data_IF_652027853897
#
_entry.id   IF_652027853897
#
_cell.length_a   1.000
_cell.length_b   1.000
_cell.length_c   1.000
_cell.angle_alpha   90.00
_cell.angle_beta   90.00
_cell.angle_gamma   90.00
#
_symmetry.space_group_name_H-M   'P 1'
#
loop_
_entity.id
_entity.type
_entity.pdbx_description
1 polymer ?
#
# COMPACT_ATOMS: atom_id res chain seq x y z
N UNK A 1 11.47 -26.50 19.76
CA UNK A 1 10.44 -25.14 19.09
C UNK A 1 10.57 -23.95 19.84
N UNK A 2 11.73 -23.27 19.33
CA UNK A 2 11.75 -21.83 19.60
C UNK A 2 10.88 -20.94 19.39
N UNK A 3 9.71 -20.79 19.62
CA UNK A 3 8.59 -19.37 19.36
C UNK A 3 9.59 -18.35 19.41
N UNK A 4 10.03 -18.05 18.21
CA UNK A 4 10.59 -16.68 18.82
C UNK A 4 9.97 -15.48 18.68
N UNK A 5 9.81 -15.02 20.15
CA UNK A 5 8.82 -13.58 19.89
C UNK A 5 9.36 -12.10 19.52
N UNK A 6 10.38 -12.37 19.01
CA UNK A 6 11.09 -11.10 18.56
C UNK A 6 11.04 -10.76 17.00
N UNK A 7 9.57 -10.77 16.33
CA UNK A 7 9.53 -10.35 14.84
C UNK A 7 9.46 -8.50 15.41
N UNK A 8 11.00 -8.28 15.79
CA UNK A 8 11.17 -6.82 16.00
C UNK A 8 10.74 -6.29 14.48
N UNK A 9 9.74 -5.44 13.86
CA UNK A 9 9.54 -4.81 12.87
C UNK A 9 10.86 -4.25 12.37
N UNK A 10 11.82 -5.35 11.29
CA UNK A 10 12.27 -4.76 10.61
C UNK A 10 12.28 -3.10 10.10
N UNK A 11 13.33 -2.14 9.95
CA UNK A 11 12.35 -1.25 9.38
C UNK A 11 12.30 -0.64 7.44
N UNK A 12 11.78 -1.99 7.04
CA UNK A 12 11.57 -2.29 5.86
C UNK A 12 10.64 -3.34 5.39
N UNK A 13 10.02 -3.99 5.95
CA UNK A 13 9.00 -5.50 5.85
C UNK A 13 7.80 -4.67 5.55
N UNK A 14 7.44 -4.58 3.97
CA UNK A 14 6.69 -4.09 3.13
C UNK A 14 5.49 -5.17 3.49
N UNK A 15 4.22 -4.53 4.36
CA UNK A 15 3.28 -5.31 4.23
C UNK A 15 2.99 -6.43 3.62
N UNK A 16 3.10 -7.86 3.46
CA UNK A 16 2.68 -8.99 2.47
C UNK A 16 1.15 -8.99 2.44
N UNK A 17 1.02 -7.87 1.37
CA UNK A 17 -0.46 -7.71 1.01
C UNK A 17 -0.86 -8.73 0.17
N UNK A 18 -1.49 -9.67 -0.13
CA UNK A 18 -2.31 -10.76 -1.35
C UNK A 18 -3.08 -10.23 -2.01
N UNK A 19 -3.59 -9.83 -2.96
CA UNK A 19 -4.36 -9.19 -3.95
C UNK A 19 -5.42 -9.88 -4.26
N UNK A 20 -5.52 -11.33 -3.91
CA UNK A 20 -6.65 -11.65 -3.64
C UNK A 20 -7.54 -11.37 -2.57
N UNK A 21 -7.21 -10.84 -1.33
CA UNK A 21 -7.64 -10.21 -0.49
C UNK A 21 -9.10 -8.78 -0.13
N UNK A 22 -8.48 -8.16 -1.55
CA UNK A 22 -8.63 -6.68 -1.49
C UNK A 22 -9.45 -7.23 -2.89
N UNK A 23 -11.19 -6.10 -2.49
CA UNK A 23 -11.79 -6.10 -3.76
C UNK A 23 -11.68 -4.34 -4.49
N UNK A 24 -12.40 -3.53 -5.15
CA UNK A 24 -12.19 -2.31 -6.33
C UNK A 24 -12.73 -1.65 -5.02
N UNK A 25 -13.67 -1.95 -3.48
CA UNK A 25 -13.88 -0.81 -3.01
C UNK A 25 -13.63 -0.72 -1.83
N UNK A 26 -12.65 -1.83 -1.56
CA UNK A 26 -11.21 -1.80 -0.41
C UNK A 26 -10.35 -0.66 -0.90
N UNK A 27 -10.19 -0.89 -2.37
CA UNK A 27 -8.84 0.06 -2.48
C UNK A 27 -9.56 1.49 -3.15
N UNK A 28 -10.70 1.56 -3.36
CA UNK A 28 -10.82 2.84 -3.36
C UNK A 28 -11.38 3.55 -2.30
N UNK A 29 -11.29 2.88 -0.65
CA UNK A 29 -11.83 2.95 -0.04
C UNK A 29 -10.12 3.90 1.11
N UNK A 30 -9.02 3.08 0.47
CA UNK A 30 -7.92 3.15 0.87
C UNK A 30 -7.70 4.62 0.24
N UNK A 31 -7.71 4.72 -1.08
CA UNK A 31 -7.16 5.78 -2.07
C UNK A 31 -7.67 7.08 -1.64
N UNK A 32 -9.29 6.83 -0.90
CA UNK A 32 -9.45 7.97 -0.67
C UNK A 32 -8.91 8.68 0.78
N UNK A 33 -8.93 7.96 1.54
CA UNK A 33 -8.18 8.21 3.06
C UNK A 33 -6.72 9.05 2.44
N UNK A 34 -6.14 8.41 1.16
CA UNK A 34 -5.08 8.51 1.25
C UNK A 34 -4.99 9.77 0.35
N UNK A 35 -5.94 10.47 -0.42
CA UNK A 35 -6.32 11.77 -0.88
C UNK A 35 -6.54 12.38 -0.03
N UNK A 36 -6.94 12.14 0.99
CA UNK A 36 -7.87 13.23 1.61
C UNK A 36 -6.97 13.55 2.71
N UNK A 37 -5.90 12.47 3.15
CA UNK A 37 -4.75 12.53 4.37
C UNK A 37 -5.55 13.17 5.76
N UNK A 38 -6.64 12.10 5.82
CA UNK A 38 -7.57 11.64 6.68
C UNK A 38 -7.17 10.63 7.87
N UNK A 39 -6.03 11.09 8.20
CA UNK A 39 -5.09 9.78 9.10
C UNK A 39 -4.85 10.55 10.45
N UNK A 40 -4.91 9.79 11.77
CA UNK A 40 -4.91 10.31 12.98
C UNK A 40 -3.36 10.85 13.00
N UNK A 41 -2.53 10.48 12.31
CA UNK A 41 -0.94 10.16 12.43
C UNK A 41 -0.45 9.50 11.23
N UNK A 42 0.95 10.18 11.04
CA UNK A 42 1.84 10.08 9.79
C UNK A 42 2.04 8.25 9.35
N UNK A 43 1.77 7.52 11.01
CA UNK A 43 2.59 5.71 9.88
C UNK A 43 1.42 4.99 9.43
N UNK A 44 0.08 5.57 9.73
CA UNK A 44 -1.14 4.76 9.26
C UNK A 44 -1.25 5.50 7.75
N UNK A 45 -0.77 6.71 7.48
CA UNK A 45 -0.94 7.06 6.03
C UNK A 45 0.32 6.24 5.54
N UNK A 46 1.38 6.30 5.89
CA UNK A 46 2.40 5.33 5.12
C UNK A 46 1.86 4.04 5.00
N UNK A 47 0.88 3.51 6.50
CA UNK A 47 0.78 1.78 6.07
C UNK A 47 -0.12 1.85 4.59
N UNK A 48 -1.04 2.80 4.62
CA UNK A 48 -1.79 2.91 3.47
C UNK A 48 -1.12 2.56 1.99
N UNK A 49 -0.57 3.69 2.07
CA UNK A 49 0.46 4.12 0.81
C UNK A 49 1.71 2.86 0.49
N UNK A 50 1.59 1.71 2.42
CA UNK A 50 2.11 0.64 1.68
C UNK A 50 1.76 -0.36 1.09
N UNK A 51 0.70 -0.21 1.20
CA UNK A 51 -0.77 -1.37 1.04
C UNK A 51 -0.68 -0.80 -0.55
N UNK A 52 -1.15 0.22 -0.93
CA UNK A 52 -1.49 0.43 -2.28
C UNK A 52 -0.14 0.06 -3.12
N UNK A 53 1.20 0.19 -2.46
CA UNK A 53 2.04 0.07 -3.41
C UNK A 53 2.57 -1.20 -3.70
N UNK A 54 2.45 -2.32 -2.73
CA UNK A 54 2.28 -3.47 -2.42
C UNK A 54 1.57 -3.95 -3.49
N UNK A 55 0.28 -3.64 -3.44
CA UNK A 55 -0.80 -3.98 -4.53
C UNK A 55 -0.50 -4.15 -6.32
N UNK A 56 -0.24 -2.71 -6.52
CA UNK A 56 0.73 -2.00 -7.41
C UNK A 56 1.78 -3.20 -7.88
N UNK A 57 2.65 -3.50 -6.90
CA UNK A 57 3.90 -3.76 -7.17
C UNK A 57 3.73 -5.84 -7.87
N UNK A 58 2.69 -6.13 -7.27
CA UNK A 58 2.29 -7.51 -7.65
C UNK A 58 1.18 -7.67 -9.13
N UNK A 59 1.16 -6.20 -9.51
CA UNK A 59 0.45 -6.51 -10.90
C UNK A 59 -1.50 -6.19 -10.65
N UNK A 60 -1.73 -6.33 -9.65
CA UNK A 60 -3.18 -5.76 -9.08
C UNK A 60 -3.96 -5.13 -9.85
N UNK A 61 -4.74 -5.10 -11.35
CA UNK A 61 -5.48 -3.66 -11.87
C UNK A 61 -6.52 -2.96 -11.26
N UNK A 62 -6.82 -3.91 -9.79
CA UNK A 62 -7.51 -2.37 -9.11
C UNK A 62 -6.64 -1.40 -8.90
N UNK A 63 -5.29 -1.26 -8.86
CA UNK A 63 -4.92 -0.43 -8.04
C UNK A 63 -4.69 0.73 -9.24
N UNK A 64 -4.27 0.43 -10.50
CA UNK A 64 -4.43 1.25 -12.06
C UNK A 64 -5.12 3.05 -11.95
N UNK A 65 -6.35 2.81 -11.48
CA UNK A 65 -7.00 4.35 -11.63
C UNK A 65 -6.22 5.26 -10.44
N UNK A 66 -5.54 4.12 -9.29
CA UNK A 66 -4.82 5.10 -8.08
C UNK A 66 -3.55 5.09 -8.23
N UNK A 67 -2.95 4.85 -9.37
CA UNK A 67 -1.27 5.27 -9.47
C UNK A 67 -0.82 6.67 -9.11
N UNK A 68 -1.22 7.73 -9.36
CA UNK A 68 -0.78 8.74 -9.19
C UNK A 68 -0.81 8.71 -7.95
N UNK A 69 -1.03 8.25 -6.71
CA UNK A 69 -0.80 8.60 -5.55
C UNK A 69 0.44 7.75 -5.26
N UNK A 70 1.20 6.73 -5.63
CA UNK A 70 1.89 6.23 -5.61
C UNK A 70 3.63 6.92 -6.16
N UNK A 71 3.36 8.01 -6.31
CA UNK A 71 4.42 8.81 -7.06
C UNK A 71 5.38 8.16 -7.91
N UNK A 72 4.81 7.02 -8.46
CA UNK A 72 5.22 6.28 -9.79
C UNK A 72 5.10 7.32 -10.78
N UNK A 73 6.57 8.01 -11.20
CA UNK A 73 6.56 8.54 -12.04
C UNK A 73 6.33 7.19 -13.42
N UNK A 74 5.47 8.05 -14.10
CA UNK A 74 5.14 6.91 -15.77
C UNK A 74 6.19 7.52 -16.38
N UNK A 75 7.09 6.61 -16.61
CA UNK A 75 8.45 6.75 -17.12
C UNK A 75 7.65 7.36 -18.76
N UNK A 76 7.80 8.41 -19.10
CA UNK A 76 7.45 8.98 -20.05
C UNK A 76 8.41 9.11 -21.02
N UNK A 77 8.69 8.22 -21.90
CA UNK A 77 10.33 8.21 -22.44
C UNK A 77 10.49 9.40 -23.25
N UNK A 78 11.24 10.41 -23.15
CA UNK A 78 11.23 11.97 -23.73
C UNK A 78 12.24 11.52 -25.15
#
# INVERSE_FOLDING_TARGET
>A
MVNNPSKMIELGEVPDVNPQDFNASDVAALADRLERDDYDNAFESLNDWHILRSLAFKGSSLVEPYRYLLDLEAFDEC
#
